data_IF_484947291598
#
_entry.id   IF_484947291598
#
_cell.length_a   1.000
_cell.length_b   1.000
_cell.length_c   1.000
_cell.angle_alpha   90.00
_cell.angle_beta   90.00
_cell.angle_gamma   90.00
#
_symmetry.space_group_name_H-M   'P 1'
#
loop_
_entity.id
_entity.type
_entity.pdbx_description
1 polymer ?
#
# COMPACT_ATOMS: atom_id res chain seq x y z
N UNK A 1 -12.57 22.70 21.99
CA UNK A 1 -11.44 21.79 22.88
C UNK A 1 -10.73 21.69 21.96
N UNK A 2 -8.76 21.64 22.24
CA UNK A 2 -7.95 21.85 21.56
C UNK A 2 -7.74 20.01 21.23
N UNK A 3 -7.58 19.56 20.20
CA UNK A 3 -6.84 18.58 19.83
C UNK A 3 -5.61 18.06 20.45
N UNK A 4 -6.15 17.87 21.54
CA UNK A 4 -4.83 17.48 22.90
C UNK A 4 -4.74 15.85 22.16
N UNK A 5 -3.30 15.96 21.71
CA UNK A 5 -2.11 15.02 21.90
C UNK A 5 -3.09 13.34 22.21
N UNK A 6 -3.00 12.88 20.89
CA UNK A 6 -3.35 11.70 20.89
C UNK A 6 -1.50 11.18 20.88
N UNK A 7 -0.85 10.79 21.99
CA UNK A 7 0.08 10.38 22.05
C UNK A 7 0.49 9.33 21.41
N UNK A 8 0.44 9.70 19.85
CA UNK A 8 -0.11 8.83 18.99
C UNK A 8 0.26 7.48 18.68
N UNK A 9 -0.69 6.56 18.95
CA UNK A 9 -0.07 4.83 18.91
C UNK A 9 0.97 4.96 17.69
N UNK A 10 0.91 5.65 16.73
CA UNK A 10 1.98 5.50 15.79
C UNK A 10 3.67 5.73 16.26
N UNK A 11 3.39 6.48 17.62
CA UNK A 11 4.45 6.37 18.49
C UNK A 11 5.01 5.16 18.74
N UNK A 12 4.51 4.02 18.81
CA UNK A 12 4.82 2.35 19.27
C UNK A 12 4.93 1.27 18.11
N UNK A 13 4.88 2.40 17.02
CA UNK A 13 5.48 1.44 15.12
C UNK A 13 6.59 2.19 15.48
N UNK A 14 7.57 1.09 15.13
CA UNK A 14 8.91 1.02 15.20
C UNK A 14 9.20 2.13 13.53
N UNK A 15 10.44 2.84 13.68
CA UNK A 15 10.29 3.79 12.01
C UNK A 15 11.80 2.97 11.64
N UNK A 16 12.23 2.29 12.41
CA UNK A 16 13.82 1.99 12.03
C UNK A 16 14.04 0.69 11.92
N UNK A 17 13.30 -0.44 12.30
CA UNK A 17 13.67 -1.35 12.26
C UNK A 17 11.70 -2.51 11.42
N UNK A 18 12.24 -3.61 10.32
CA UNK A 18 11.47 -4.03 9.90
C UNK A 18 10.64 -4.66 10.70
N UNK A 19 9.34 -4.48 11.25
CA UNK A 19 8.84 -6.38 11.68
C UNK A 19 8.62 -7.11 10.73
N UNK A 20 8.50 -8.58 11.32
CA UNK A 20 8.36 -9.73 10.35
C UNK A 20 6.86 -9.56 10.51
N UNK A 21 6.54 -10.40 9.55
CA UNK A 21 5.14 -11.25 9.11
C UNK A 21 4.26 -11.67 10.10
N UNK A 22 3.63 -12.06 10.53
CA UNK A 22 2.70 -12.66 11.79
C UNK A 22 2.78 -14.20 11.34
N UNK A 23 2.26 -14.11 9.76
CA UNK A 23 2.59 -15.65 9.70
C UNK A 23 3.72 -15.00 8.19
N UNK A 24 4.96 -16.12 8.48
CA UNK A 24 6.20 -15.43 7.30
C UNK A 24 6.20 -16.34 6.68
N UNK A 25 5.69 -17.51 6.13
CA UNK A 25 5.50 -18.17 5.25
C UNK A 25 4.61 -18.48 4.38
N UNK A 26 4.43 -18.92 3.45
CA UNK A 26 3.27 -19.31 2.40
C UNK A 26 3.01 -20.61 2.82
N UNK A 27 1.85 -21.51 2.60
CA UNK A 27 1.35 -22.41 2.27
C UNK A 27 2.31 -23.67 2.05
N UNK A 28 2.81 -23.24 0.92
CA UNK A 28 4.16 -24.12 0.67
C UNK A 28 5.57 -24.16 1.41
N UNK A 29 5.71 -23.47 2.07
CA UNK A 29 6.96 -23.75 3.08
C UNK A 29 7.90 -22.20 3.15
N UNK A 30 7.56 -21.82 1.77
CA UNK A 30 8.71 -20.58 0.93
C UNK A 30 8.06 -19.66 1.71
N UNK A 31 9.73 -18.45 2.24
CA UNK A 31 9.34 -17.18 2.86
C UNK A 31 8.44 -16.00 1.96
N UNK A 32 7.60 -15.37 2.53
CA UNK A 32 6.51 -14.58 1.60
C UNK A 32 7.24 -13.45 1.50
N UNK A 33 7.45 -13.01 0.37
CA UNK A 33 8.48 -11.82 -0.49
C UNK A 33 6.96 -10.69 -0.12
N UNK A 34 7.51 -9.44 -0.14
CA UNK A 34 6.97 -7.81 -0.37
C UNK A 34 7.75 -7.48 -2.24
N UNK A 35 6.27 -7.29 -2.83
CA UNK A 35 7.44 -6.39 -3.84
C UNK A 35 6.70 -4.54 -3.58
N UNK A 36 7.68 -4.05 -4.15
CA UNK A 36 7.96 -2.39 -3.37
C UNK A 36 7.91 -1.36 -4.53
N UNK A 37 7.63 -0.60 -4.61
CA UNK A 37 7.45 0.69 -5.68
C UNK A 37 7.22 1.60 -4.96
N UNK A 38 8.08 2.77 -5.08
CA UNK A 38 8.44 4.14 -4.92
C UNK A 38 8.42 5.27 -5.84
N UNK A 39 7.46 6.06 -5.76
CA UNK A 39 7.31 7.52 -6.77
C UNK A 39 7.70 8.56 -5.93
N UNK A 40 8.40 9.55 -6.84
CA UNK A 40 9.27 10.65 -6.69
C UNK A 40 9.49 11.36 -7.45
N UNK A 41 9.62 12.89 -7.50
CA UNK A 41 10.40 13.20 -8.53
C UNK A 41 11.45 14.19 -8.42
N UNK A 42 12.11 14.96 -9.30
CA UNK A 42 13.51 16.15 -8.63
C UNK A 42 14.68 15.45 -9.13
N UNK A 43 14.85 14.18 -9.41
CA UNK A 43 15.66 13.46 -9.94
C UNK A 43 15.31 13.06 -11.68
N UNK A 44 16.23 12.61 -12.57
CA UNK A 44 16.57 12.50 -14.27
C UNK A 44 16.22 10.73 -13.76
N UNK A 45 15.96 10.14 -14.74
CA UNK A 45 15.54 9.00 -15.41
C UNK A 45 17.05 8.13 -14.98
N UNK A 46 17.78 8.84 -15.72
CA UNK A 46 19.27 8.13 -16.04
C UNK A 46 20.09 7.89 -14.42
N UNK A 47 19.97 9.33 -13.93
CA UNK A 47 20.88 8.92 -12.63
C UNK A 47 19.99 8.58 -11.51
N UNK A 48 18.82 8.16 -11.64
CA UNK A 48 18.14 7.64 -10.68
C UNK A 48 18.82 6.23 -10.92
N UNK A 49 18.73 5.67 -12.52
CA UNK A 49 19.23 4.33 -12.70
C UNK A 49 20.59 4.00 -11.82
N UNK A 50 21.40 5.42 -12.20
CA UNK A 50 22.48 5.05 -11.52
C UNK A 50 22.60 4.87 -10.71
N UNK A 51 22.04 5.80 -9.32
CA UNK A 51 21.74 5.53 -8.39
C UNK A 51 21.34 4.54 -7.54
N UNK A 52 20.70 3.67 -8.16
CA UNK A 52 19.82 2.07 -8.19
C UNK A 52 21.13 1.54 -8.34
N UNK A 53 21.88 1.62 -9.55
CA UNK A 53 23.51 0.73 -9.81
C UNK A 53 24.03 0.65 -8.90
N UNK A 54 24.38 2.28 -8.14
CA UNK A 54 25.54 2.11 -7.07
C UNK A 54 25.18 1.81 -5.92
N UNK A 55 24.05 1.39 -5.39
CA UNK A 55 23.74 0.75 -4.25
C UNK A 55 23.44 -0.74 -4.66
N UNK A 56 23.14 -1.30 -5.39
CA UNK A 56 23.00 -2.51 -5.73
C UNK A 56 23.65 -3.84 -6.78
N UNK A 57 24.31 -2.92 -7.65
CA UNK A 57 25.01 -3.28 -9.00
C UNK A 57 24.08 -3.61 -9.79
N UNK A 58 24.83 -4.73 -11.14
CA UNK A 58 23.84 -4.70 -11.93
C UNK A 58 24.31 -3.92 -13.19
N UNK A 59 23.69 -4.06 -14.59
CA UNK A 59 23.77 -3.22 -15.64
C UNK A 59 22.53 -2.82 -16.20
N UNK A 60 22.91 -1.31 -16.46
CA UNK A 60 21.86 -0.12 -17.27
C UNK A 60 21.17 -0.65 -18.12
N UNK A 61 19.90 -1.34 -18.34
CA UNK A 61 19.75 -2.10 -19.67
C UNK A 61 18.77 -0.54 -20.71
N UNK A 62 18.70 -0.22 -21.80
CA UNK A 62 16.92 0.65 -21.71
C UNK A 62 16.43 -0.08 -22.55
N UNK A 63 15.00 0.09 -21.95
CA UNK A 63 13.71 -0.41 -21.87
C UNK A 63 12.87 0.56 -22.81
N UNK A 64 11.66 0.34 -23.41
CA UNK A 64 11.07 1.34 -24.41
C UNK A 64 10.11 1.68 -23.65
N UNK A 65 9.85 3.12 -24.21
CA UNK A 65 8.59 3.89 -23.26
C UNK A 65 9.16 4.62 -22.28
N UNK A 66 10.48 5.30 -21.88
CA UNK A 66 10.65 5.82 -20.60
C UNK A 66 11.42 4.98 -19.64
N UNK A 67 11.66 4.03 -19.68
CA UNK A 67 12.31 2.77 -18.70
C UNK A 67 13.13 2.48 -18.93
N UNK A 68 13.90 2.46 -17.92
CA UNK A 68 15.52 1.74 -17.61
C UNK A 68 15.48 0.43 -17.00
N UNK A 69 15.90 -0.57 -17.18
CA UNK A 69 15.78 -1.65 -16.39
C UNK A 69 17.32 -1.73 -15.52
N UNK A 70 17.49 -2.27 -14.09
CA UNK A 70 19.17 -2.30 -13.60
C UNK A 70 19.11 -3.83 -13.35
N UNK A 71 19.37 -5.23 -14.79
CA UNK A 71 19.66 -6.44 -14.53
C UNK A 71 20.63 -6.95 -13.87
N UNK A 72 20.03 -7.71 -13.38
CA UNK A 72 21.14 -8.41 -12.76
C UNK A 72 21.72 -8.31 -11.54
N UNK A 73 21.16 -6.97 -10.69
CA UNK A 73 21.60 -6.10 -9.33
C UNK A 73 20.93 -7.21 -8.00
N UNK A 74 21.86 -6.90 -7.35
CA UNK A 74 21.85 -8.64 -6.48
C UNK A 74 20.22 -8.60 -5.19
N UNK A 75 19.55 -7.48 -5.98
CA UNK A 75 17.91 -7.77 -5.58
C UNK A 75 17.01 -8.43 -6.78
N UNK A 76 17.68 -8.35 -7.48
CA UNK A 76 17.16 -8.80 -8.77
C UNK A 76 16.95 -8.12 -10.15
N UNK A 77 16.18 -8.39 -10.88
CA UNK A 77 15.87 -6.91 -11.60
C UNK A 77 14.89 -5.43 -11.52
N UNK A 78 15.65 -4.41 -11.15
CA UNK A 78 14.88 -2.83 -10.96
C UNK A 78 14.79 -2.46 -11.90
N UNK A 79 13.39 -2.09 -11.87
CA UNK A 79 12.63 -1.01 -13.10
C UNK A 79 12.50 0.31 -12.68
N UNK A 80 13.22 1.39 -13.38
CA UNK A 80 12.93 3.03 -13.07
C UNK A 80 12.48 3.18 -14.40
N UNK A 81 10.98 4.40 -13.90
CA UNK A 81 10.22 4.40 -14.94
C UNK A 81 9.60 5.46 -14.89
N UNK A 82 9.67 6.21 -15.84
CA UNK A 82 8.02 7.40 -15.84
C UNK A 82 7.05 7.17 -15.20
N UNK A 83 6.32 7.76 -14.28
CA UNK A 83 5.25 6.99 -14.05
C UNK A 83 4.23 7.29 -14.72
N UNK A 84 3.32 6.09 -15.10
CA UNK A 84 2.71 5.94 -15.87
C UNK A 84 0.78 6.55 -16.11
N UNK A 85 1.16 7.50 -14.57
CA UNK A 85 -0.27 8.50 -14.49
C UNK A 85 -0.43 9.57 -15.01
N UNK A 86 0.68 9.92 -15.51
CA UNK A 86 0.89 10.75 -16.05
C UNK A 86 0.81 10.88 -18.08
N UNK A 87 1.09 8.90 -17.95
CA UNK A 87 1.14 8.93 -19.80
C UNK A 87 -0.29 8.62 -20.24
N UNK A 88 -0.85 8.43 -19.03
CA UNK A 88 -2.67 8.03 -19.08
C UNK A 88 -3.98 9.13 -20.11
N UNK A 89 -3.53 10.18 -19.48
CA UNK A 89 -4.13 11.59 -20.19
C UNK A 89 -3.42 11.62 -21.32
N UNK A 90 -3.37 11.15 -22.32
CA UNK A 90 -2.83 11.47 -23.03
C UNK A 90 -2.22 12.75 -23.57
N UNK A 91 -2.06 13.83 -22.59
CA UNK A 91 -0.75 14.75 -22.69
C UNK A 91 0.68 14.56 -22.89
N UNK A 92 0.71 13.56 -23.25
CA UNK A 92 2.54 12.95 -22.78
C UNK A 92 3.30 13.82 -23.31
N UNK A 93 3.09 14.98 -24.54
CA UNK A 93 4.21 15.63 -24.53
C UNK A 93 4.88 16.85 -24.23
N UNK A 94 3.45 17.75 -24.38
CA UNK A 94 3.54 18.76 -23.72
C UNK A 94 3.33 19.06 -21.65
N UNK A 95 3.01 18.12 -21.71
CA UNK A 95 2.91 18.21 -20.14
C UNK A 95 4.11 17.61 -19.71
N UNK A 96 4.75 16.79 -20.27
CA UNK A 96 6.15 16.22 -19.49
C UNK A 96 7.16 17.09 -19.97
N UNK A 97 7.17 17.75 -20.70
CA UNK A 97 7.78 19.08 -21.34
C UNK A 97 7.82 20.31 -20.34
N UNK A 98 6.57 20.55 -19.96
CA UNK A 98 6.49 21.46 -18.59
C UNK A 98 7.30 21.01 -17.52
N UNK A 99 6.96 20.18 -17.35
CA UNK A 99 7.38 19.77 -16.06
C UNK A 99 8.85 19.68 -15.79
N UNK A 100 9.76 19.62 -16.51
CA UNK A 100 10.85 19.63 -16.65
C UNK A 100 11.51 18.31 -15.54
N UNK A 101 12.02 18.76 -14.41
CA UNK A 101 12.79 17.90 -12.86
C UNK A 101 11.82 17.63 -12.52
N UNK A 102 10.32 17.81 -12.57
CA UNK A 102 8.97 17.76 -11.84
C UNK A 102 8.37 16.49 -12.51
N UNK A 103 8.89 15.97 -13.56
CA UNK A 103 8.63 14.58 -13.91
C UNK A 103 8.43 13.58 -12.86
N UNK A 104 7.41 12.65 -12.22
CA UNK A 104 7.63 11.68 -11.89
C UNK A 104 8.30 10.10 -11.89
N UNK A 105 8.75 9.85 -11.36
CA UNK A 105 9.69 8.97 -11.67
C UNK A 105 9.25 7.50 -10.21
N UNK A 106 9.07 6.13 -10.79
CA UNK A 106 8.67 4.97 -10.12
C UNK A 106 9.94 4.09 -10.05
N UNK A 107 10.06 3.70 -9.14
CA UNK A 107 11.48 2.59 -9.07
C UNK A 107 10.31 1.45 -8.32
N UNK A 108 10.54 0.22 -9.34
CA UNK A 108 10.19 -1.31 -9.02
C UNK A 108 10.92 -2.04 -8.86
N UNK A 109 11.06 -2.92 -7.38
CA UNK A 109 11.72 -3.77 -6.99
C UNK A 109 11.11 -4.72 -7.82
N UNK A 110 12.04 -6.18 -8.35
CA UNK A 110 11.15 -7.39 -7.67
C UNK A 110 10.88 -7.57 -6.12
N UNK A 111 10.02 -8.92 -6.20
CA UNK A 111 9.49 -9.17 -4.82
C UNK A 111 10.68 -9.40 -3.88
N UNK A 112 10.57 -8.41 -2.84
CA UNK A 112 11.88 -9.01 -1.87
C UNK A 112 11.78 -9.89 -0.62
N UNK A 113 12.69 -10.63 -0.43
CA UNK A 113 12.73 -11.24 0.97
C UNK A 113 12.82 -10.83 1.84
N UNK A 114 12.02 -11.12 2.99
CA UNK A 114 12.25 -10.41 4.37
C UNK A 114 13.21 -9.56 4.93
N UNK A 115 14.41 -10.42 4.30
CA UNK A 115 15.91 -9.84 5.04
C UNK A 115 16.64 -8.83 3.84
N UNK A 116 16.17 -8.76 2.64
CA UNK A 116 16.34 -7.67 1.59
C UNK A 116 15.68 -6.41 1.79
N UNK A 117 14.41 -6.49 3.28
CA UNK A 117 13.56 -4.84 2.75
C UNK A 117 14.10 -3.87 3.62
N UNK A 118 14.90 -4.01 4.67
CA UNK A 118 15.95 -2.82 4.75
C UNK A 118 17.01 -2.56 3.55
N UNK A 119 16.97 -2.94 2.99
CA UNK A 119 17.80 -2.09 1.65
C UNK A 119 16.05 -1.04 0.96
N UNK A 120 15.15 -0.99 1.33
CA UNK A 120 14.19 -0.43 0.80
C UNK A 120 14.28 1.40 1.60
N UNK A 121 14.81 1.38 2.35
CA UNK A 121 15.45 2.05 3.63
C UNK A 121 16.70 2.93 3.12
N UNK A 122 17.11 2.08 2.78
CA UNK A 122 18.27 2.50 1.86
C UNK A 122 18.51 3.22 0.72
N UNK A 123 17.88 2.61 -0.40
CA UNK A 123 17.28 3.81 -1.33
C UNK A 123 16.73 5.15 -0.86
N UNK A 124 15.48 4.83 -0.29
CA UNK A 124 15.04 6.24 0.30
C UNK A 124 16.06 7.25 1.10
N UNK A 125 16.70 6.72 1.87
CA UNK A 125 18.44 7.50 2.40
C UNK A 125 18.71 8.05 0.97
N UNK A 126 19.05 7.24 0.32
CA UNK A 126 20.27 7.40 -1.21
C UNK A 126 19.27 8.54 -2.04
N UNK A 127 17.89 8.52 -2.36
CA UNK A 127 17.29 9.40 -2.76
C UNK A 127 17.26 10.87 -2.36
N UNK A 128 16.43 10.69 -1.00
CA UNK A 128 16.83 12.13 -0.23
C UNK A 128 18.28 12.93 -0.21
N UNK A 129 19.45 11.95 0.01
CA UNK A 129 20.69 12.59 -0.45
C UNK A 129 21.13 13.27 -1.60
N UNK A 130 20.01 12.52 -3.06
CA UNK A 130 20.68 13.37 -4.08
C UNK A 130 19.41 13.80 -4.53
N UNK A 131 18.40 14.75 -3.60
CA UNK A 131 17.64 15.79 -3.92
C UNK A 131 16.27 15.34 -4.20
N UNK A 132 16.12 14.23 -4.34
CA UNK A 132 14.94 13.87 -4.48
C UNK A 132 13.39 14.30 -3.83
N UNK A 133 12.32 14.87 -4.21
CA UNK A 133 11.05 15.58 -3.90
C UNK A 133 10.02 14.50 -3.63
N UNK A 134 9.54 14.35 -2.19
CA UNK A 134 8.19 13.56 -2.17
C UNK A 134 6.81 14.09 -1.96
N UNK A 135 6.16 13.74 -1.68
CA UNK A 135 4.64 14.31 -1.84
C UNK A 135 4.41 15.65 -1.83
N UNK A 136 4.91 15.76 -0.02
CA UNK A 136 4.33 17.35 0.50
C UNK A 136 5.33 18.76 0.09
N UNK A 137 6.27 18.32 -0.61
CA UNK A 137 6.97 19.28 -1.55
C UNK A 137 6.71 20.00 -2.97
N UNK A 138 6.09 18.91 -3.72
CA UNK A 138 5.62 19.18 -4.91
C UNK A 138 4.26 18.91 -4.83
N UNK A 139 3.57 20.22 -4.20
CA UNK A 139 2.03 20.50 -4.33
C UNK A 139 1.27 20.01 -5.17
N UNK A 140 2.13 19.81 -6.44
CA UNK A 140 0.86 18.88 -7.83
C UNK A 140 1.05 17.85 -7.48
N UNK A 141 1.88 16.81 -7.02
CA UNK A 141 2.08 15.46 -7.12
C UNK A 141 1.37 14.46 -6.04
N UNK A 142 0.96 13.67 -5.97
CA UNK A 142 0.18 12.62 -4.51
C UNK A 142 0.80 11.55 -4.97
N UNK A 143 2.23 11.45 -4.44
CA UNK A 143 3.47 10.18 -4.62
C UNK A 143 3.28 8.86 -3.68
N UNK A 144 3.09 7.84 -4.30
CA UNK A 144 2.86 6.56 -3.42
C UNK A 144 4.34 5.95 -3.16
N UNK A 145 4.23 5.03 -1.84
CA UNK A 145 4.55 3.69 -1.47
C UNK A 145 3.73 2.79 -2.01
N UNK A 146 3.90 2.02 -2.74
CA UNK A 146 3.15 0.70 -2.70
C UNK A 146 4.24 -0.71 -1.96
N UNK A 147 3.64 -1.39 -1.05
CA UNK A 147 3.42 -2.24 -0.51
C UNK A 147 3.22 -3.69 -1.00
N UNK A 148 3.36 -3.98 -2.10
CA UNK A 148 2.86 -5.84 -2.23
C UNK A 148 3.23 -6.96 -1.86
N UNK A 149 2.45 -7.56 -0.33
CA UNK A 149 3.31 -8.65 0.43
C UNK A 149 2.25 -9.78 -0.28
N UNK A 150 3.21 -10.51 -0.41
CA UNK A 150 2.51 -12.21 -1.17
C UNK A 150 1.49 -12.41 0.11
N UNK A 151 0.47 -12.99 -0.33
CA UNK A 151 -0.41 -13.69 0.34
C UNK A 151 0.01 -15.16 0.68
N UNK A 152 -0.40 -15.69 2.18
CA UNK A 152 -0.28 -17.23 2.86
C UNK A 152 -0.38 -18.11 1.98
N UNK A 153 -2.14 -17.97 1.74
CA UNK A 153 -3.10 -18.68 0.68
C UNK A 153 -4.15 -18.72 0.88
N UNK A 154 -5.00 -19.01 0.02
CA UNK A 154 -6.39 -18.32 -0.77
C UNK A 154 -7.22 -17.96 0.49
N UNK A 155 -7.27 -19.67 1.39
CA UNK A 155 -7.78 -19.49 2.42
C UNK A 155 -7.53 -18.18 4.06
N UNK A 156 -6.81 -17.67 3.84
CA UNK A 156 -5.76 -16.20 4.71
C UNK A 156 -6.70 -15.26 3.97
N UNK A 157 -6.78 -15.06 2.76
CA UNK A 157 -7.00 -13.67 2.42
C UNK A 157 -8.34 -12.97 2.82
N UNK A 158 -9.61 -13.41 2.94
CA UNK A 158 -10.59 -12.84 3.94
C UNK A 158 -10.27 -12.45 5.31
N UNK A 159 -9.63 -12.99 6.35
CA UNK A 159 -9.37 -12.16 7.37
C UNK A 159 -8.59 -11.00 7.19
N UNK A 160 -7.39 -10.94 6.33
CA UNK A 160 -6.76 -9.62 6.37
C UNK A 160 -7.27 -8.63 5.72
N UNK A 161 -8.22 -8.81 4.80
CA UNK A 161 -9.11 -8.00 3.97
C UNK A 161 -9.97 -7.55 5.62
N UNK A 162 -10.79 -8.34 5.98
CA UNK A 162 -11.43 -7.91 6.67
C UNK A 162 -10.91 -6.98 7.86
N UNK A 163 -9.80 -7.31 8.45
CA UNK A 163 -8.85 -6.49 9.17
C UNK A 163 -8.56 -4.79 8.15
N UNK A 164 -8.19 -4.93 7.34
CA UNK A 164 -7.83 -3.75 6.57
C UNK A 164 -8.90 -3.16 6.76
N UNK A 165 -10.11 -3.31 6.15
CA UNK A 165 -11.45 -2.68 5.66
C UNK A 165 -11.75 -1.97 7.55
N UNK A 166 -11.24 -2.76 8.61
CA UNK A 166 -11.95 -2.17 9.73
C UNK A 166 -10.75 -1.50 9.78
N UNK A 167 -10.14 -1.37 10.01
CA UNK A 167 -8.76 -0.58 10.22
C UNK A 167 -8.56 0.71 9.31
N UNK A 168 -9.28 1.07 8.47
CA UNK A 168 -8.80 1.64 7.41
C UNK A 168 -8.68 3.34 7.88
N UNK A 169 -9.72 3.73 8.51
CA UNK A 169 -9.95 4.93 9.33
C UNK A 169 -8.85 5.09 10.15
N UNK A 170 -8.69 3.64 10.99
CA UNK A 170 -7.73 4.07 11.74
C UNK A 170 -6.24 4.35 10.96
N UNK A 171 -6.30 3.50 10.03
CA UNK A 171 -4.50 3.97 9.51
C UNK A 171 -5.00 5.19 8.78
N UNK A 172 -5.43 6.01 8.27
CA UNK A 172 -5.63 7.43 7.95
C UNK A 172 -5.96 8.21 9.01
N UNK A 173 -6.23 8.13 10.23
CA UNK A 173 -6.22 9.08 11.20
C UNK A 173 -4.65 9.15 11.74
N UNK A 174 -4.33 8.01 11.91
CA UNK A 174 -2.88 7.77 12.70
C UNK A 174 -1.83 8.45 11.96
N UNK A 175 -1.88 8.39 10.12
CA UNK A 175 -1.38 9.32 9.20
C UNK A 175 -1.72 9.80 8.48
N UNK A 176 -2.43 10.82 8.89
CA UNK A 176 -3.01 11.51 7.82
C UNK A 176 -1.99 12.08 6.21
N UNK A 177 -2.88 11.28 5.25
CA UNK A 177 -2.85 11.61 4.04
C UNK A 177 -2.97 13.05 3.56
N UNK A 178 -2.08 13.42 2.84
CA UNK A 178 -1.92 15.09 2.33
C UNK A 178 -3.12 15.12 1.93
N UNK A 179 -4.20 16.46 1.74
CA UNK A 179 -5.32 16.37 1.03
C UNK A 179 -4.72 16.56 -0.36
N UNK A 180 -3.92 17.17 -1.08
CA UNK A 180 -3.53 17.33 -2.38
C UNK A 180 -3.91 15.88 -2.89
N UNK A 181 -3.29 15.06 -2.48
CA UNK A 181 -3.95 13.39 -2.94
C UNK A 181 -5.05 13.08 -2.32
N UNK A 182 -6.12 13.70 -2.30
CA UNK A 182 -7.27 13.41 -2.54
C UNK A 182 -8.02 13.98 -3.87
N UNK A 183 -7.04 15.16 -4.69
CA UNK A 183 -7.57 15.45 -5.67
C UNK A 183 -6.94 14.66 -6.59
N UNK A 184 -5.71 13.14 -6.25
CA UNK A 184 -5.46 12.18 -7.42
C UNK A 184 -5.91 10.54 -7.44
N UNK A 185 -5.96 10.42 -8.28
CA UNK A 185 -6.84 8.79 -8.58
C UNK A 185 -6.86 7.15 -7.79
N UNK A 186 -5.62 7.78 -6.90
CA UNK A 186 -5.19 6.36 -6.63
C UNK A 186 -6.10 5.86 -4.87
N UNK A 187 -5.86 6.37 -3.99
CA UNK A 187 -6.22 5.95 -2.10
C UNK A 187 -7.64 6.19 -1.95
N UNK A 188 -9.10 6.40 -2.52
CA UNK A 188 -10.12 6.04 -1.95
C UNK A 188 -10.03 5.15 -0.60
N UNK A 189 -10.93 5.79 0.23
CA UNK A 189 -11.35 4.80 1.65
C UNK A 189 -12.34 4.05 1.11
N UNK A 190 -12.27 2.68 1.16
CA UNK A 190 -13.47 1.76 0.79
C UNK A 190 -14.75 2.64 1.17
N UNK A 191 -15.70 2.02 0.17
CA UNK A 191 -16.80 2.20 0.72
C UNK A 191 -17.67 1.30 1.77
N UNK A 192 -18.26 2.60 3.14
CA UNK A 192 -19.01 2.00 4.18
C UNK A 192 -19.93 0.92 4.01
N UNK A 193 -20.56 0.95 2.57
CA UNK A 193 -20.96 -0.38 2.25
C UNK A 193 -20.02 -2.14 2.36
N UNK A 194 -19.11 -1.59 1.89
CA UNK A 194 -18.38 -2.92 2.00
C UNK A 194 -17.99 -3.16 3.01
N UNK A 195 -17.58 -2.08 4.00
CA UNK A 195 -17.63 -2.70 5.52
C UNK A 195 -17.82 -3.16 6.46
N UNK A 196 -19.72 -3.02 5.72
CA UNK A 196 -20.56 -3.70 6.38
C UNK A 196 -21.26 -4.97 6.39
N UNK A 197 -21.15 -5.63 4.84
CA UNK A 197 -20.66 -6.22 4.73
C UNK A 197 -19.27 -7.15 5.14
N UNK A 198 -18.44 -6.66 4.92
CA UNK A 198 -17.22 -7.28 5.60
C UNK A 198 -17.59 -7.39 7.68
N UNK A 199 -18.05 -7.23 8.15
CA UNK A 199 -18.11 -6.85 9.78
C UNK A 199 -19.48 -7.93 9.64
N UNK A 200 -20.56 -7.79 8.60
CA UNK A 200 -21.93 -8.37 9.08
C UNK A 200 -21.76 -9.99 8.71
N UNK A 201 -21.19 -10.36 7.17
CA UNK A 201 -20.78 -11.60 6.76
C UNK A 201 -19.88 -11.99 6.63
N UNK A 202 -18.59 -11.20 6.64
CA UNK A 202 -17.54 -11.45 6.49
C UNK A 202 -16.78 -12.75 6.81
N UNK A 203 -17.07 -13.10 8.27
CA UNK A 203 -16.45 -14.32 9.02
C UNK A 203 -17.00 -15.35 8.55
N UNK A 204 -17.94 -15.70 7.60
CA UNK A 204 -18.22 -16.89 7.03
C UNK A 204 -17.58 -16.86 5.12
N UNK A 205 -17.37 -16.04 4.63
CA UNK A 205 -16.53 -15.86 3.36
C UNK A 205 -15.49 -16.45 2.97
N UNK A 206 -15.23 -17.41 1.70
CA UNK A 206 -14.52 -17.53 1.17
C UNK A 206 -14.10 -16.38 0.06
N UNK A 207 -13.04 -16.81 -0.76
CA UNK A 207 -12.46 -15.71 -1.85
C UNK A 207 -13.63 -15.65 -2.93
N UNK A 208 -14.35 -16.46 -3.70
CA UNK A 208 -15.31 -15.90 -3.93
C UNK A 208 -16.64 -15.23 -3.74
N UNK A 209 -16.86 -15.38 -2.44
CA UNK A 209 -18.43 -14.31 -1.60
C UNK A 209 -17.10 -12.97 -1.78
N UNK A 210 -16.14 -12.96 -1.36
CA UNK A 210 -15.38 -11.72 -1.15
C UNK A 210 -14.88 -11.17 -2.52
N UNK A 211 -14.97 -11.91 -3.65
CA UNK A 211 -14.84 -11.11 -5.14
C UNK A 211 -15.98 -10.93 -5.51
N UNK A 212 -16.86 -11.08 -5.46
CA UNK A 212 -18.47 -10.75 -5.82
C UNK A 212 -18.92 -9.60 -5.01
N UNK A 213 -18.69 -9.51 -3.42
CA UNK A 213 -19.17 -8.39 -2.70
C UNK A 213 -17.64 -7.07 -3.08
N UNK A 214 -16.54 -7.67 -3.15
CA UNK A 214 -15.78 -6.52 -3.67
C UNK A 214 -16.01 -5.59 -5.65
N UNK A 215 -16.62 -6.64 -6.21
CA UNK A 215 -16.67 -6.10 -7.99
C UNK A 215 -18.00 -5.48 -7.41
N UNK A 216 -18.69 -5.92 -6.83
CA UNK A 216 -20.34 -5.27 -6.51
C UNK A 216 -20.09 -3.44 -6.25
N UNK A 217 -19.22 -3.83 -5.05
CA UNK A 217 -19.40 -2.19 -4.22
C UNK A 217 -18.44 -1.20 -4.76
N UNK A 218 -17.08 -2.17 -5.51
CA UNK A 218 -15.94 -1.26 -5.03
C UNK A 218 -15.03 -1.89 -6.29
N UNK A 219 -15.45 -2.11 -7.71
CA UNK A 219 -14.67 -2.43 -8.58
C UNK A 219 -13.55 -1.49 -9.68
N UNK A 220 -12.96 -1.01 -8.81
CA UNK A 220 -11.73 -0.24 -9.15
C UNK A 220 -10.59 -0.08 -8.47
N UNK A 221 -9.56 -0.05 -8.69
CA UNK A 221 -8.05 0.12 -8.78
C UNK A 221 -7.21 1.16 -7.72
N UNK A 222 -8.59 2.51 -7.73
CA UNK A 222 -7.96 3.57 -6.87
C UNK A 222 -8.67 3.31 -5.27
N UNK A 223 -7.82 2.38 -4.54
CA UNK A 223 -8.33 1.93 -3.09
C UNK A 223 -7.04 1.60 -2.12
N UNK A 224 -7.06 2.52 -0.76
CA UNK A 224 -5.73 2.59 -0.59
C UNK A 224 -5.40 1.13 -0.46
N UNK A 225 -5.98 -0.45 -0.16
CA UNK A 225 -5.71 -1.65 -0.68
C UNK A 225 -6.69 -1.90 -2.03
N UNK A 226 -5.62 -2.13 -2.91
CA UNK A 226 -6.17 -2.31 -4.16
C UNK A 226 -6.79 -4.10 -4.31
N UNK A 227 -7.53 -4.55 -4.66
CA UNK A 227 -7.86 -6.40 -4.30
C UNK A 227 -7.86 -6.73 -5.88
N UNK A 228 -7.81 -5.99 -6.78
CA UNK A 228 -8.42 -6.23 -8.25
C UNK A 228 -7.31 -7.27 -8.59
N UNK A 229 -5.76 -7.24 -8.44
CA UNK A 229 -4.64 -7.98 -9.05
C UNK A 229 -4.72 -9.53 -8.02
N UNK A 230 -5.53 -9.20 -7.07
CA UNK A 230 -5.30 -10.55 -6.11
C UNK A 230 -6.88 -11.29 -6.34
N UNK A 231 -7.90 -11.01 -7.04
CA UNK A 231 -8.92 -11.37 -7.09
C UNK A 231 -8.56 -11.67 -8.48
N UNK A 232 -8.12 -11.06 -9.64
CA UNK A 232 -7.66 -11.55 -10.65
C UNK A 232 -7.23 -12.87 -10.91
N UNK A 233 -5.99 -12.93 -9.74
CA UNK A 233 -5.43 -14.28 -9.72
C UNK A 233 -6.43 -15.50 -9.43
N UNK A 234 -6.68 -15.32 -8.38
CA UNK A 234 -7.22 -16.07 -8.05
C UNK A 234 -8.62 -16.68 -8.20
N UNK A 235 -9.60 -15.65 -9.06
CA UNK A 235 -10.88 -15.92 -9.26
C UNK A 235 -10.82 -15.12 -10.94
N UNK A 236 -10.05 -15.53 -11.77
CA UNK A 236 -9.91 -14.47 -13.66
C UNK A 236 -11.06 -14.30 -14.02
N UNK A 237 -11.89 -15.40 -14.70
CA UNK A 237 -13.53 -15.47 -14.80
C UNK A 237 -14.11 -14.35 -14.50
N UNK A 238 -14.51 -13.96 -12.86
CA UNK A 238 -15.30 -12.71 -12.35
C UNK A 238 -14.77 -11.73 -12.85
N UNK A 239 -13.05 -11.91 -12.58
CA UNK A 239 -13.02 -10.24 -12.28
C UNK A 239 -13.12 -9.96 -13.76
N UNK A 240 -12.69 -10.31 -15.29
CA UNK A 240 -12.85 -10.12 -16.59
C UNK A 240 -14.02 -9.81 -17.03
N UNK A 241 -14.57 -10.77 -16.32
CA UNK A 241 -16.47 -10.65 -16.48
C UNK A 241 -17.04 -9.53 -15.92
N UNK A 242 -16.53 -9.15 -15.12
CA UNK A 242 -17.51 -7.71 -14.01
C UNK A 242 -16.40 -6.33 -14.74
N UNK A 243 -15.31 -6.37 -15.10
CA UNK A 243 -14.22 -5.45 -15.61
C UNK A 243 -14.60 -4.95 -17.07
N UNK A 244 -14.17 -4.01 -17.51
CA UNK A 244 -14.58 -3.59 -18.68
C UNK A 244 -12.82 -3.60 -19.53
N UNK A 245 -12.61 -3.81 -20.57
CA UNK A 245 -11.37 -4.47 -21.20
C UNK A 245 -10.58 -3.65 -21.05
N UNK A 246 -9.70 -3.98 -20.64
CA UNK A 246 -8.45 -3.36 -20.01
C UNK A 246 -7.84 -2.58 -19.28
N UNK A 247 -9.19 -3.01 -18.26
CA UNK A 247 -9.02 -2.36 -16.31
C UNK A 247 -8.07 -3.24 -15.85
N UNK A 248 -8.17 -4.53 -16.22
CA UNK A 248 -7.36 -5.73 -15.72
C UNK A 248 -5.97 -5.71 -15.74
N UNK A 249 -5.09 -5.56 -15.11
CA UNK A 249 -3.79 -5.32 -15.04
C UNK A 249 -2.77 -6.33 -14.93
N UNK A 250 -3.58 -8.06 -14.70
CA UNK A 250 -2.52 -9.37 -14.58
C UNK A 250 -2.49 -9.28 -13.12
N UNK A 251 -3.40 -10.34 -12.77
CA UNK A 251 -3.38 -11.18 -11.83
C UNK A 251 -1.92 -11.20 -10.63
N UNK A 252 -1.66 -11.48 -9.47
CA UNK A 252 -0.48 -11.46 -8.81
C UNK A 252 -1.21 -11.69 -7.33
N UNK A 253 -0.46 -12.76 -6.43
CA UNK A 253 -1.13 -13.25 -5.19
C UNK A 253 -0.20 -12.63 -4.11
N UNK A 254 -0.48 -11.16 -4.32
CA UNK A 254 0.09 -9.95 -3.44
C UNK A 254 -1.02 -9.32 -2.72
N UNK A 255 -1.15 -8.53 -1.87
CA UNK A 255 -2.13 -7.69 -1.47
C UNK A 255 -1.13 -6.46 -1.63
N UNK A 256 -2.27 -6.06 -3.17
CA UNK A 256 -1.68 -4.42 -3.35
C UNK A 256 -2.02 -3.23 -2.40
N UNK A 257 -1.20 -3.02 -1.28
CA UNK A 257 -1.16 -1.89 -0.37
C UNK A 257 -1.01 -0.34 -0.78
N UNK A 258 -1.57 0.60 -1.28
CA UNK A 258 -0.97 1.84 -1.73
C UNK A 258 -1.78 2.89 -0.80
N UNK A 259 -2.20 2.38 0.19
CA UNK A 259 -2.15 3.74 1.34
C UNK A 259 -0.95 4.71 1.41
N UNK A 260 0.27 4.19 1.83
CA UNK A 260 1.26 4.98 2.06
C UNK A 260 1.82 6.05 0.97
N UNK A 261 2.20 7.24 1.94
CA UNK A 261 2.92 7.93 0.65
C UNK A 261 4.21 8.13 0.37
N UNK A 262 4.08 8.43 -0.88
CA UNK A 262 6.22 8.49 -0.47
C UNK A 262 6.81 9.67 -0.33
N UNK A 263 6.83 9.86 1.53
CA UNK A 263 8.02 11.12 1.60
C UNK A 263 9.53 10.87 1.59
N UNK A 264 10.46 10.69 0.50
CA UNK A 264 11.41 10.43 0.48
C UNK A 264 12.34 11.59 1.14
N UNK A 265 11.89 13.07 1.08
CA UNK A 265 12.57 14.20 1.48
C UNK A 265 12.41 14.08 2.90
N UNK A 266 11.49 13.86 3.59
CA UNK A 266 11.08 13.77 5.07
C UNK A 266 12.43 12.90 6.03
N UNK A 267 12.86 13.63 6.91
CA UNK A 267 14.21 12.87 7.72
C UNK A 267 13.59 11.87 8.87
N UNK A 268 12.03 12.02 9.42
CA UNK A 268 11.60 10.91 9.94
C UNK A 268 10.44 10.09 9.59
N UNK A 269 10.57 10.06 8.06
CA UNK A 269 9.75 9.19 7.26
C UNK A 269 10.47 7.86 6.44
N UNK A 270 10.04 6.78 6.79
CA UNK A 270 10.99 5.64 6.56
C UNK A 270 9.67 4.34 5.89
N UNK A 271 10.12 3.04 4.77
CA UNK A 271 9.76 2.22 4.68
C UNK A 271 9.49 1.15 5.03
N UNK A 272 10.29 1.09 6.81
CA UNK A 272 10.28 0.48 7.69
C UNK A 272 8.71 0.55 8.63
N UNK A 273 8.57 1.84 8.85
CA UNK A 273 7.07 2.38 9.15
C UNK A 273 5.99 1.87 8.65
N UNK A 274 6.06 2.15 7.55
CA UNK A 274 4.75 2.37 6.55
C UNK A 274 4.49 0.66 6.44
N UNK A 275 5.39 -0.47 6.10
CA UNK A 275 5.93 -1.87 6.37
C UNK A 275 4.76 -1.91 8.00
N UNK A 276 5.67 -1.36 9.04
CA UNK A 276 4.92 -1.90 9.75
C UNK A 276 3.72 -1.65 10.48
N UNK A 277 3.01 -0.92 9.67
CA UNK A 277 1.70 -0.29 9.19
C UNK A 277 0.60 -1.62 9.06
N UNK A 278 0.98 -2.35 8.32
CA UNK A 278 1.04 -3.35 7.43
C UNK A 278 0.85 -4.46 8.40
N UNK A 279 2.04 -4.42 8.80
CA UNK A 279 2.32 -5.87 10.22
C UNK A 279 1.17 -5.91 10.69
N UNK A 280 0.61 -4.53 11.32
CA UNK A 280 -0.01 -4.46 12.19
C UNK A 280 -1.94 -4.72 11.49
N UNK A 281 -2.15 -4.28 10.40
CA UNK A 281 -3.10 -5.19 9.49
C UNK A 281 -3.28 -6.74 9.75
N UNK A 282 -2.02 -7.52 9.28
CA UNK A 282 -2.10 -9.12 9.59
C UNK A 282 -1.94 -9.46 10.97
N UNK A 283 -1.06 -8.56 11.84
CA UNK A 283 -1.28 -8.98 13.31
C UNK A 283 -2.63 -8.87 13.81
N UNK A 284 -3.53 -8.10 13.31
CA UNK A 284 -5.17 -8.26 13.72
C UNK A 284 -6.37 -9.30 12.53
N UNK A 285 -5.22 -9.25 11.55
CA UNK A 285 -5.79 -10.70 10.77
C UNK A 285 -5.96 -12.08 11.49
N UNK A 286 -4.45 -12.31 12.35
CA UNK A 286 -4.17 -13.64 13.34
C UNK A 286 -4.81 -13.78 14.28
N UNK A 287 -5.99 -12.41 14.94
CA UNK A 287 -6.84 -12.60 15.83
C UNK A 287 -7.82 -12.34 15.80
N UNK A 288 -8.67 -13.75 15.42
CA UNK A 288 -10.08 -14.10 15.10
C UNK A 288 -10.79 -13.12 16.40
N UNK A 289 -10.58 -13.42 17.53
CA UNK A 289 -11.46 -13.19 18.83
C UNK A 289 -11.95 -11.17 18.45
N UNK A 290 -10.09 -10.56 18.34
CA UNK A 290 -10.41 -9.45 18.04
C UNK A 290 -10.86 -8.64 16.68
N UNK A 291 -10.88 -9.78 15.91
CA UNK A 291 -11.57 -9.24 14.52
C UNK A 291 -12.88 -8.93 14.78
N UNK A 292 -13.86 -9.95 15.02
CA UNK A 292 -15.15 -10.09 15.55
C UNK A 292 -15.60 -9.07 16.60
N UNK A 293 -15.07 -8.57 17.35
CA UNK A 293 -15.14 -7.67 18.39
C UNK A 293 -15.10 -6.50 17.67
N UNK A 294 -14.29 -6.11 16.67
CA UNK A 294 -13.84 -5.00 16.03
C UNK A 294 -15.50 -5.14 15.17
N UNK A 295 -15.71 -6.35 14.34
CA UNK A 295 -16.87 -6.16 13.25
C UNK A 295 -18.30 -5.96 14.07
N UNK A 296 -18.52 -6.33 15.41
CA UNK A 296 -19.81 -6.15 16.36
C UNK A 296 -19.70 -4.65 16.88
N UNK A 297 -18.80 -4.20 17.18
CA UNK A 297 -18.44 -2.59 17.36
C UNK A 297 -18.63 -1.70 16.34
N UNK A 298 -17.84 -2.49 14.80
CA UNK A 298 -18.66 -1.34 13.63
C UNK A 298 -20.04 -1.62 13.30
N UNK A 299 -20.49 -2.42 13.36
CA UNK A 299 -22.37 -2.76 12.89
C UNK A 299 -22.91 -1.64 14.33
N UNK A 300 -21.92 -1.58 15.21
CA UNK A 300 -22.74 -0.42 16.48
C UNK A 300 -22.75 0.75 15.99
N UNK A 301 -21.74 0.92 15.73
CA UNK A 301 -21.22 2.43 15.16
C UNK A 301 -21.72 2.92 14.01
N UNK A 302 -22.24 1.80 13.23
CA UNK A 302 -23.03 1.93 12.19
C UNK A 302 -25.23 1.84 12.54
N UNK A 303 -25.04 1.22 13.63
CA UNK A 303 -26.59 1.71 13.99
C UNK A 303 -27.06 2.72 15.23
N UNK A 304 -26.12 3.70 15.43
CA UNK A 304 -26.08 5.01 15.98
C UNK A 304 -26.49 6.07 15.23
N UNK A 305 -27.05 6.51 15.74
CA UNK A 305 -27.23 8.08 14.77
C UNK A 305 -25.92 9.53 15.23
N UNK A 306 -25.42 9.81 14.20
CA UNK A 306 -25.14 10.53 13.44
C UNK A 306 -23.34 10.29 14.20
N UNK A 307 -22.83 9.51 13.75
CA UNK A 307 -21.66 8.59 13.46
C UNK A 307 -20.19 9.12 12.42
N UNK A 308 -19.58 9.42 12.90
CA UNK A 308 -18.47 9.89 11.90
C UNK A 308 -16.94 9.19 11.75
N UNK A 309 -16.50 9.12 10.74
CA UNK A 309 -15.25 8.14 10.77
C UNK A 309 -14.10 8.56 11.55
N UNK A 310 -14.08 9.59 12.00
CA UNK A 310 -12.99 10.21 13.58
C UNK A 310 -13.35 9.22 14.34
N UNK A 311 -14.89 8.78 14.99
CA UNK A 311 -15.15 8.25 15.97
C UNK A 311 -14.38 6.64 16.04
N UNK A 312 -14.56 6.43 14.88
CA UNK A 312 -14.60 4.96 14.66
C UNK A 312 -12.96 4.52 14.92
N UNK A 313 -11.80 5.57 14.37
CA UNK A 313 -10.85 5.45 14.07
C UNK A 313 -10.48 5.44 16.05
N UNK A 314 -10.84 6.09 16.37
CA UNK A 314 -10.78 6.17 18.30
C UNK A 314 -11.08 4.69 18.83
N UNK A 315 -12.20 4.66 18.46
CA UNK A 315 -12.71 2.78 18.92
C UNK A 315 -11.40 1.94 18.44
N UNK A 316 -10.75 1.29 17.60
CA UNK A 316 -9.87 1.08 16.67
C UNK A 316 -8.49 1.08 17.43
N UNK A 317 -8.29 2.38 17.61
CA UNK A 317 -7.40 2.57 18.69
C UNK A 317 -7.26 2.27 20.37
N UNK A 318 -7.99 1.93 20.74
CA UNK A 318 -8.82 1.50 22.24
C UNK A 318 -8.77 0.00 22.26
N UNK A 319 -8.99 -0.67 21.05
CA UNK A 319 -9.24 -2.09 20.94
C UNK A 319 -7.27 -2.28 20.23
N UNK A 320 -6.84 -1.93 19.15
CA UNK A 320 -5.46 -2.13 19.24
C UNK A 320 -4.02 -2.11 20.66
N UNK A 321 -4.89 -0.72 21.59
CA UNK A 321 -3.77 -0.87 22.62
C UNK A 321 -4.24 -2.03 23.53
N UNK A 322 -5.58 -2.44 23.42
CA UNK A 322 -5.77 -3.54 24.92
C UNK A 322 -5.06 -4.41 24.09
N UNK A 323 -5.08 -4.83 22.91
CA UNK A 323 -4.63 -6.34 22.41
C UNK A 323 -3.22 -6.12 22.36
N UNK A 324 -2.50 -4.88 22.80
CA UNK A 324 -0.77 -5.22 22.61
C UNK A 324 -0.44 -5.35 21.42
N UNK A 325 -1.33 -4.94 20.05
CA UNK A 325 -1.01 -5.37 19.11
C UNK A 325 0.44 -5.02 18.04
N UNK A 326 1.08 -4.13 19.05
CA UNK A 326 2.87 -3.96 19.01
C UNK A 326 3.86 -4.69 19.43
N UNK A 327 3.41 -5.54 20.34
CA UNK A 327 4.28 -6.64 20.42
C UNK A 327 3.69 -7.84 19.89
N UNK A 328 5.35 -8.91 19.16
CA UNK A 328 5.41 -9.84 18.78
C UNK A 328 4.86 -10.85 19.36
#
# INVERSE_FOLDING_TARGET
MSPASLSSVTSRIDRHAFWALPVAHRADGADRRAGLEVEFAGLDLGATAELVQGLWGGRIEVACDGRLRIAGSVLGDVTVEIDSALARDGLEGLLLEALGDLVPLEIVTPPLAPAALPEADRLVAALRMAGARGTREALRFGFGLHLNPEIVAPGAVVPVVRAYGLLEDWLRAADPVDPTRRLLPFVDPWPRALLDRLAADGAGWDVPALTDAYLELTPTRNRGLDLLPLLEHLEPDRVHAALPKGQAKGGRPTFHYRLPEARVNEADWSVAYEWNRWVVVERVATRPALLDTLAEEWQAHRGALFTIRPDWARTVEDHLRAARIWVA
#
